data_IF_618099542986
#
_entry.id   IF_618099542986
#
_cell.length_a   1.000
_cell.length_b   1.000
_cell.length_c   1.000
_cell.angle_alpha   90.00
_cell.angle_beta   90.00
_cell.angle_gamma   90.00
#
_symmetry.space_group_name_H-M   'P 1'
#
loop_
_entity.id
_entity.type
_entity.pdbx_description
1 polymer ?
#
# COMPACT_ATOMS: atom_id res chain seq x y z
N UNK A 1 -65.09 -7.63 -1.80
CA UNK A 1 -65.75 -7.15 -0.33
C UNK A 1 -65.43 -7.07 0.87
N UNK A 2 -64.49 -8.27 1.46
CA UNK A 2 -63.50 -8.41 2.56
C UNK A 2 -62.48 -7.27 2.53
N UNK A 3 -62.28 -6.65 1.71
CA UNK A 3 -61.07 -5.49 2.03
C UNK A 3 -61.47 -3.86 2.75
N UNK A 4 -62.71 -3.86 2.66
CA UNK A 4 -63.25 -2.53 2.94
C UNK A 4 -63.16 -2.38 4.39
N UNK A 5 -62.94 -3.28 5.59
CA UNK A 5 -63.13 -3.23 7.18
C UNK A 5 -61.89 -3.28 7.85
N UNK A 6 -60.75 -3.27 6.68
CA UNK A 6 -59.19 -3.31 7.95
C UNK A 6 -58.72 -2.21 7.62
N UNK A 7 -58.46 -1.34 8.62
CA UNK A 7 -57.49 -0.46 8.46
C UNK A 7 -55.88 -1.16 8.26
N UNK A 8 -55.29 -0.67 7.04
CA UNK A 8 -53.99 -1.18 6.51
C UNK A 8 -53.09 -0.71 7.98
N UNK A 9 -52.06 -1.19 8.94
CA UNK A 9 -51.20 -0.59 9.69
C UNK A 9 -50.20 -0.87 9.34
N UNK A 10 -49.41 0.62 8.56
CA UNK A 10 -48.48 0.51 7.87
C UNK A 10 -47.22 0.53 9.27
N UNK A 11 -46.22 -0.35 8.86
CA UNK A 11 -45.42 -0.84 9.93
C UNK A 11 -43.70 -0.18 8.50
N UNK A 12 -43.51 1.03 9.48
CA UNK A 12 -41.89 1.77 8.62
C UNK A 12 -41.15 -0.09 8.84
N UNK A 13 -40.73 0.10 7.79
CA UNK A 13 -39.25 -1.08 7.38
C UNK A 13 -38.28 0.18 7.26
N UNK A 14 -37.58 -0.33 7.59
CA UNK A 14 -35.84 0.05 6.73
C UNK A 14 -35.45 -0.34 5.83
N UNK A 15 -34.10 0.81 5.14
CA UNK A 15 -34.20 0.54 3.79
C UNK A 15 -33.60 -0.88 3.16
N UNK A 16 -33.46 -1.62 3.66
CA UNK A 16 -32.18 -2.36 3.91
C UNK A 16 -33.25 -3.83 3.74
N UNK A 17 -34.56 -4.19 3.63
CA UNK A 17 -35.23 -5.18 3.55
C UNK A 17 -35.34 -6.01 2.11
N UNK A 18 -35.13 -6.92 2.37
CA UNK A 18 -35.25 -7.77 0.86
C UNK A 18 -36.85 -8.79 1.03
N UNK A 19 -37.42 -8.55 0.25
CA UNK A 19 -38.83 -9.19 0.23
C UNK A 19 -38.55 -10.21 -0.40
N UNK A 20 -38.44 -11.47 0.11
CA UNK A 20 -38.86 -13.04 0.03
C UNK A 20 -39.64 -13.22 -0.92
N UNK A 21 -39.63 -13.48 -2.63
CA UNK A 21 -40.38 -14.12 -3.27
C UNK A 21 -39.85 -15.06 -4.11
N UNK A 22 -38.58 -14.92 -3.78
CA UNK A 22 -37.97 -16.32 -4.85
C UNK A 22 -36.57 -17.39 -4.24
N UNK A 23 -36.91 -18.36 -4.87
CA UNK A 23 -35.00 -19.00 -4.02
C UNK A 23 -33.66 -18.17 -4.27
N UNK A 24 -33.75 -17.40 -4.86
CA UNK A 24 -33.13 -16.46 -5.53
C UNK A 24 -33.24 -15.27 -4.16
N UNK A 25 -34.25 -14.97 -3.89
CA UNK A 25 -34.23 -14.14 -2.77
C UNK A 25 -33.68 -14.41 -1.45
N UNK A 26 -34.25 -15.10 -1.16
CA UNK A 26 -33.55 -16.47 -0.12
C UNK A 26 -32.34 -16.75 -0.07
N UNK A 27 -31.78 -17.15 -0.76
CA UNK A 27 -30.07 -17.37 -0.84
C UNK A 27 -29.40 -16.22 -1.16
N UNK A 28 -30.40 -15.01 -1.84
CA UNK A 28 -29.54 -13.77 -0.92
C UNK A 28 -29.49 -13.16 0.29
N UNK A 29 -30.42 -13.75 1.11
CA UNK A 29 -31.21 -13.16 2.65
C UNK A 29 -30.04 -13.92 3.00
N UNK A 30 -30.00 -15.22 2.89
CA UNK A 30 -29.12 -16.22 3.68
C UNK A 30 -27.75 -16.12 3.87
N UNK A 31 -27.54 -14.94 2.94
CA UNK A 31 -25.84 -14.94 2.39
C UNK A 31 -25.54 -13.71 3.10
N UNK A 32 -26.67 -12.56 3.34
CA UNK A 32 -27.13 -11.61 4.24
C UNK A 32 -26.41 -11.77 5.24
N UNK A 33 -27.12 -12.55 6.00
CA UNK A 33 -27.44 -12.88 7.54
C UNK A 33 -26.41 -13.57 7.80
N UNK A 34 -25.65 -14.17 7.10
CA UNK A 34 -24.12 -14.80 7.21
C UNK A 34 -23.17 -13.93 7.42
N UNK A 35 -23.42 -12.91 6.41
CA UNK A 35 -22.27 -11.69 7.07
C UNK A 35 -21.63 -11.48 8.35
N UNK A 36 -20.10 -11.09 8.46
CA UNK A 36 -19.66 -10.59 9.44
C UNK A 36 -19.18 -8.89 8.91
N UNK A 37 -18.76 -8.32 10.14
CA UNK A 37 -18.57 -7.11 9.85
C UNK A 37 -16.94 -6.97 10.15
N UNK A 38 -16.23 -6.17 9.38
CA UNK A 38 -15.20 -6.08 9.29
C UNK A 38 -14.88 -4.45 9.38
N UNK A 39 -14.22 -4.31 10.13
CA UNK A 39 -13.52 -2.94 10.37
C UNK A 39 -12.00 -2.56 10.23
N UNK A 40 -11.43 -1.97 9.01
CA UNK A 40 -10.51 -1.57 9.00
C UNK A 40 -10.18 -0.23 9.59
N UNK A 41 -9.65 -0.49 10.10
CA UNK A 41 -8.78 0.71 10.88
C UNK A 41 -7.23 1.43 10.76
N UNK A 42 -7.17 2.69 9.55
CA UNK A 42 -6.36 2.70 8.98
C UNK A 42 -5.60 4.17 9.36
N UNK A 43 -4.23 4.15 9.09
CA UNK A 43 -3.73 5.79 8.86
C UNK A 43 -3.27 6.36 7.71
N UNK A 44 -3.22 7.24 7.05
CA UNK A 44 -2.51 7.83 5.72
C UNK A 44 -2.56 9.27 5.63
N UNK A 45 -1.26 9.63 6.48
CA UNK A 45 -1.09 11.55 6.05
C UNK A 45 0.25 11.76 5.66
N UNK A 46 0.48 12.36 5.12
CA UNK A 46 1.60 13.10 4.38
C UNK A 46 2.66 12.29 5.15
N UNK A 47 2.87 12.24 6.37
CA UNK A 47 4.11 11.36 7.12
C UNK A 47 4.93 9.66 6.81
N UNK A 48 3.10 9.55 6.31
CA UNK A 48 3.00 7.77 6.87
C UNK A 48 2.78 7.36 5.40
N UNK A 49 2.64 8.57 4.50
CA UNK A 49 2.41 7.55 3.01
C UNK A 49 0.87 7.37 2.98
N UNK A 50 0.59 6.59 1.93
CA UNK A 50 -0.69 5.84 0.95
C UNK A 50 -0.57 4.26 0.97
N UNK A 51 0.55 3.55 1.61
CA UNK A 51 0.75 2.54 1.53
C UNK A 51 -0.35 1.30 2.01
N UNK A 52 -0.70 2.04 3.39
CA UNK A 52 -1.46 1.59 4.18
C UNK A 52 -2.89 1.43 3.79
N UNK A 53 -3.48 2.66 3.05
CA UNK A 53 -4.51 2.59 2.34
C UNK A 53 -4.64 1.74 0.83
N UNK A 54 -3.86 1.43 0.34
CA UNK A 54 -3.50 0.54 -0.78
C UNK A 54 -3.80 -0.38 -0.61
N UNK A 55 -2.79 -0.93 0.63
CA UNK A 55 -3.09 -2.76 1.55
C UNK A 55 -4.85 -2.81 1.67
N UNK A 56 -5.04 -1.71 2.36
CA UNK A 56 -6.31 -2.07 2.94
C UNK A 56 -7.61 -2.47 1.83
N UNK A 57 -7.51 -1.72 0.84
CA UNK A 57 -8.35 -1.44 -0.14
C UNK A 57 -8.22 -2.68 -0.96
N UNK A 58 -6.83 -2.94 -1.17
CA UNK A 58 -7.09 -4.56 -1.51
C UNK A 58 -7.48 -5.68 -1.08
N UNK A 59 -6.94 -5.52 0.17
CA UNK A 59 -8.06 -6.54 0.89
C UNK A 59 -9.42 -6.10 0.95
N UNK A 60 -9.68 -5.19 1.19
CA UNK A 60 -11.79 -5.15 0.81
C UNK A 60 -12.26 -5.62 -0.11
N UNK A 61 -11.71 -5.01 -1.21
CA UNK A 61 -12.28 -5.88 -2.48
C UNK A 61 -12.14 -7.33 -2.50
N UNK A 62 -11.28 -7.78 -2.36
CA UNK A 62 -11.09 -9.56 -1.85
C UNK A 62 -12.43 -10.13 -1.08
N UNK A 63 -13.06 -9.58 -0.02
CA UNK A 63 -13.73 -9.87 1.20
C UNK A 63 -14.93 -9.06 1.39
N UNK A 64 -15.72 -9.05 -0.31
CA UNK A 64 -16.84 -8.25 -0.31
C UNK A 64 -18.31 -8.44 -0.15
N UNK A 65 -17.99 -10.16 0.58
CA UNK A 65 -19.18 -10.97 0.73
C UNK A 65 -19.66 -10.62 2.59
N UNK A 66 -18.76 -9.49 2.92
CA UNK A 66 -18.98 -9.13 4.33
C UNK A 66 -18.93 -7.59 4.29
N UNK A 67 -19.88 -7.17 5.47
CA UNK A 67 -19.94 -5.94 5.84
C UNK A 67 -18.62 -5.07 5.55
N UNK A 68 -17.67 -4.26 5.28
CA UNK A 68 -16.94 -3.02 5.03
C UNK A 68 -17.20 -2.04 5.80
N UNK A 69 -16.34 -1.53 7.18
CA UNK A 69 -16.23 0.01 7.52
C UNK A 69 -14.72 -0.21 6.98
N UNK A 70 -14.24 1.07 7.27
CA UNK A 70 -13.03 2.00 7.93
C UNK A 70 -13.49 2.84 8.53
N UNK A 71 -12.16 3.05 9.43
CA UNK A 71 -12.43 4.27 9.96
C UNK A 71 -10.46 4.56 10.52
N UNK A 72 -10.83 5.45 10.96
CA UNK A 72 -9.13 6.58 10.32
C UNK A 72 -9.22 7.80 11.52
N UNK A 73 -8.37 8.27 12.07
CA UNK A 73 -8.39 9.51 12.76
C UNK A 73 -8.65 10.51 12.11
N UNK A 74 -8.79 11.46 12.82
CA UNK A 74 -9.09 12.90 11.99
C UNK A 74 -7.73 13.65 11.29
N UNK A 75 -6.51 13.43 11.57
CA UNK A 75 -5.25 13.41 11.22
C UNK A 75 -4.93 12.95 9.83
N UNK A 76 -5.91 11.58 9.51
CA UNK A 76 -5.48 10.39 8.57
C UNK A 76 -6.79 11.37 7.22
N UNK A 77 -6.16 12.74 7.12
CA UNK A 77 -7.13 12.85 5.94
C UNK A 77 -7.20 12.71 4.57
N UNK A 78 -5.79 12.57 4.23
CA UNK A 78 -5.40 11.44 2.66
C UNK A 78 -5.88 10.31 2.72
N UNK A 79 -6.16 9.70 3.43
CA UNK A 79 -6.88 8.23 3.65
C UNK A 79 -8.48 8.54 3.36
N UNK A 80 -9.14 9.74 4.17
CA UNK A 80 -10.56 9.54 4.26
C UNK A 80 -10.97 9.95 2.89
N UNK A 81 -10.25 11.53 2.55
CA UNK A 81 -10.29 11.57 0.80
C UNK A 81 -10.50 10.57 0.00
N UNK A 82 -8.95 9.86 -0.02
CA UNK A 82 -9.29 8.83 -0.97
C UNK A 82 -10.17 7.52 -1.01
N UNK A 83 -10.68 7.57 0.33
CA UNK A 83 -11.76 6.26 0.44
C UNK A 83 -13.06 6.76 -0.01
N UNK A 84 -13.27 7.94 0.03
CA UNK A 84 -14.56 9.04 -0.32
C UNK A 84 -15.06 8.43 -1.46
N UNK A 85 -13.84 8.42 -2.74
CA UNK A 85 -13.95 7.65 -3.60
C UNK A 85 -14.72 6.74 -4.18
N UNK A 86 -15.21 5.77 -2.87
CA UNK A 86 -15.16 4.07 -2.86
C UNK A 86 -16.23 4.17 -1.86
N UNK A 87 -17.28 3.53 -1.96
CA UNK A 87 -18.68 3.21 -1.54
C UNK A 87 -18.92 2.24 -0.56
N UNK A 88 -17.65 2.99 0.34
CA UNK A 88 -17.48 2.09 1.38
C UNK A 88 -17.80 3.29 2.76
N UNK A 89 -18.67 2.44 3.83
CA UNK A 89 -19.02 3.01 4.86
C UNK A 89 -17.71 3.76 5.60
N UNK A 90 -17.36 4.86 6.26
CA UNK A 90 -16.09 5.84 6.80
C UNK A 90 -16.35 6.46 8.33
N UNK A 91 -15.52 5.73 8.74
CA UNK A 91 -16.14 7.05 10.28
C UNK A 91 -14.79 7.64 10.23
N UNK A 92 -15.07 9.06 10.49
CA UNK A 92 -13.65 9.99 11.00
C UNK A 92 -14.10 9.88 12.70
N UNK A 93 -12.64 10.07 13.10
CA UNK A 93 -12.58 9.96 14.70
C UNK A 93 -12.03 10.89 15.39
N UNK A 94 -11.52 11.74 16.48
CA UNK A 94 -9.91 12.13 17.30
C UNK A 94 -9.27 10.94 17.78
N UNK A 95 -8.56 10.93 17.75
CA UNK A 95 -7.74 9.78 18.23
C UNK A 95 -7.87 9.62 19.44
N UNK A 96 -8.27 10.02 20.19
CA UNK A 96 -8.97 9.42 21.86
C UNK A 96 -9.63 8.68 22.00
N UNK A 97 -10.73 8.92 20.69
CA UNK A 97 -12.00 8.46 20.82
C UNK A 97 -12.57 6.93 19.92
N UNK A 98 -11.07 6.79 18.77
CA UNK A 98 -11.35 6.29 17.51
C UNK A 98 -11.14 4.49 18.31
N UNK A 99 -10.84 4.21 19.25
CA UNK A 99 -10.79 3.23 20.14
C UNK A 99 -12.07 2.17 20.38
N UNK A 100 -12.94 3.28 21.36
CA UNK A 100 -14.05 3.26 21.99
C UNK A 100 -15.18 3.26 20.19
N UNK A 101 -15.01 3.78 19.67
CA UNK A 101 -15.85 3.99 18.68
C UNK A 101 -15.58 2.46 17.39
N UNK A 102 -14.19 1.90 17.26
CA UNK A 102 -13.96 0.61 16.80
C UNK A 102 -14.91 -0.12 17.80
N UNK A 103 -14.97 -0.35 18.97
CA UNK A 103 -15.45 -0.96 20.09
C UNK A 103 -17.13 -1.27 19.66
N UNK A 104 -17.38 0.12 19.80
CA UNK A 104 -19.41 0.57 19.05
C UNK A 104 -19.58 0.43 18.02
N UNK A 105 -18.29 -0.23 17.13
CA UNK A 105 -19.35 -1.27 15.88
C UNK A 105 -19.36 -2.27 15.89
N UNK A 106 -19.77 -3.15 16.74
CA UNK A 106 -19.31 -4.65 17.42
C UNK A 106 -18.81 -5.27 15.74
N UNK A 107 -17.57 -5.08 15.74
CA UNK A 107 -17.30 -6.42 14.79
C UNK A 107 -16.83 -7.51 14.88
N UNK A 108 -16.73 -8.37 14.08
CA UNK A 108 -16.31 -9.81 14.02
C UNK A 108 -14.74 -9.59 13.93
N UNK A 109 -14.33 -8.79 12.96
CA UNK A 109 -12.79 -8.65 12.63
C UNK A 109 -12.53 -7.54 12.61
N UNK A 110 -11.18 -7.03 13.62
CA UNK A 110 -10.58 -5.57 13.25
C UNK A 110 -9.14 -5.82 12.25
N UNK A 111 -9.03 -5.38 11.00
CA UNK A 111 -7.98 -5.13 10.48
C UNK A 111 -6.70 -3.84 10.87
N UNK A 112 -6.22 -3.74 11.76
CA UNK A 112 -5.33 -2.88 11.52
C UNK A 112 -4.00 -2.65 11.17
N UNK A 113 -4.52 -1.44 11.02
CA UNK A 113 -3.21 -0.79 9.56
C UNK A 113 -3.03 0.86 10.01
N UNK A 114 -2.03 0.91 10.88
CA UNK A 114 -1.94 1.65 12.09
C UNK A 114 -0.66 2.10 12.47
N UNK A 115 0.22 1.67 11.55
CA UNK A 115 1.63 1.18 12.55
C UNK A 115 1.78 0.09 14.03
N UNK A 116 1.98 0.77 14.83
CA UNK A 116 2.36 0.62 16.22
C UNK A 116 0.90 0.34 17.47
N UNK A 117 0.27 -0.56 18.24
CA UNK A 117 -0.84 -0.79 18.33
C UNK A 117 -0.51 -0.77 20.44
N UNK A 118 -0.86 -0.33 21.21
CA UNK A 118 -1.09 -0.57 22.36
C UNK A 118 -1.66 -1.88 22.75
N UNK A 119 -0.89 -2.50 24.05
CA UNK A 119 -1.24 -3.66 24.43
C UNK A 119 -2.99 -3.49 25.28
N UNK A 120 -2.85 -2.34 25.57
CA UNK A 120 -4.60 -2.04 26.07
C UNK A 120 -5.70 -2.29 25.22
N UNK A 121 -5.83 -1.62 23.72
CA UNK A 121 -6.67 -1.63 22.87
C UNK A 121 -6.70 -3.19 22.49
N UNK A 122 -5.88 -4.04 22.25
CA UNK A 122 -5.82 -5.60 21.69
C UNK A 122 -6.12 -5.99 22.79
N UNK A 123 -6.02 -5.98 23.73
CA UNK A 123 -6.94 -6.89 24.96
C UNK A 123 -8.47 -5.50 24.78
N UNK A 124 -8.99 -4.94 25.13
CA UNK A 124 -9.97 -4.86 24.83
C UNK A 124 -10.81 -5.73 23.89
N UNK A 125 -10.21 -5.14 22.46
CA UNK A 125 -10.82 -6.02 21.10
C UNK A 125 -10.92 -7.59 21.67
N UNK A 126 -9.81 -7.96 22.22
CA UNK A 126 -9.82 -10.12 22.42
C UNK A 126 -11.01 -9.79 23.73
N UNK A 127 -11.14 -8.92 24.55
CA UNK A 127 -12.13 -9.47 25.83
C UNK A 127 -13.53 -9.27 25.29
N UNK A 128 -13.72 -8.83 24.01
CA UNK A 128 -15.18 -8.48 23.60
C UNK A 128 -14.89 -9.54 22.21
N UNK A 129 -14.29 -10.64 22.47
CA UNK A 129 -14.31 -11.69 21.44
C UNK A 129 -14.17 -11.44 20.03
N UNK A 130 -13.39 -10.06 19.88
CA UNK A 130 -13.04 -10.06 18.38
C UNK A 130 -12.11 -10.46 17.79
N UNK A 131 -12.17 -10.96 16.75
CA UNK A 131 -10.63 -11.50 16.06
C UNK A 131 -10.09 -9.82 15.50
N UNK A 132 -8.73 -10.03 15.49
CA UNK A 132 -7.62 -8.49 15.67
C UNK A 132 -6.63 -9.29 14.51
N UNK A 133 -6.17 -8.63 13.54
CA UNK A 133 -5.18 -8.78 12.66
C UNK A 133 -4.41 -7.57 12.31
N UNK A 134 -3.02 -7.35 12.29
CA UNK A 134 -2.64 -6.03 12.38
C UNK A 134 -1.34 -6.43 11.37
N UNK A 135 -1.32 -4.85 10.54
CA UNK A 135 -0.10 -4.80 9.48
C UNK A 135 0.73 -3.75 10.09
N UNK A 136 2.51 -3.77 9.77
CA UNK A 136 3.50 -3.26 10.09
C UNK A 136 3.24 -2.80 11.12
N UNK A 137 3.02 -3.98 12.37
CA UNK A 137 3.21 -3.55 14.07
C UNK A 137 4.30 -4.03 14.88
N UNK A 138 4.75 -3.20 15.50
CA UNK A 138 6.08 -3.54 16.11
C UNK A 138 6.18 -2.75 17.46
N UNK A 139 5.15 -2.78 18.02
CA UNK A 139 4.06 -2.24 18.99
C UNK A 139 3.58 -3.11 20.14
N UNK A 140 3.29 -2.71 20.98
CA UNK A 140 3.04 -3.74 22.82
C UNK A 140 2.02 -4.85 22.26
N UNK A 141 1.43 -4.33 21.40
CA UNK A 141 -0.15 -5.10 21.07
C UNK A 141 -0.21 -6.21 19.89
N UNK A 142 1.18 -5.92 19.37
CA UNK A 142 1.74 -6.98 17.95
C UNK A 142 1.31 -8.45 18.71
N UNK A 143 2.10 -8.57 19.41
CA UNK A 143 2.09 -10.23 19.97
C UNK A 143 0.65 -10.42 20.77
N UNK A 144 -0.28 -10.14 21.07
CA UNK A 144 -1.60 -10.40 21.27
C UNK A 144 -2.69 -10.45 20.56
N UNK A 145 -2.47 -10.13 19.22
CA UNK A 145 -3.44 -10.28 17.89
C UNK A 145 -3.80 -11.74 17.80
N UNK A 146 -4.48 -11.93 16.95
CA UNK A 146 -4.42 -13.06 16.26
C UNK A 146 -4.14 -13.78 15.19
N UNK A 147 -2.78 -12.42 14.67
CA UNK A 147 -1.89 -12.38 13.51
C UNK A 147 -1.42 -11.33 13.04
N UNK A 148 -0.35 -10.91 12.92
CA UNK A 148 0.20 -9.69 12.90
C UNK A 148 1.15 -9.94 11.64
N UNK A 149 1.37 -9.22 10.70
CA UNK A 149 1.92 -9.49 9.32
C UNK A 149 2.80 -8.06 8.97
N UNK A 150 4.20 -8.48 8.85
CA UNK A 150 5.27 -7.63 8.99
C UNK A 150 6.36 -7.62 7.73
N UNK A 151 5.80 -7.39 6.86
CA UNK A 151 5.86 -7.61 5.53
C UNK A 151 7.30 -7.31 4.86
N UNK A 152 7.20 -6.08 5.18
CA UNK A 152 8.53 -5.29 5.09
C UNK A 152 9.85 -5.69 5.49
N UNK A 153 9.77 -5.92 7.06
CA UNK A 153 10.98 -6.32 8.14
C UNK A 153 10.95 -8.17 7.15
N UNK A 154 12.43 -8.32 7.24
CA UNK A 154 12.95 -9.97 6.85
C UNK A 154 13.36 -10.24 8.12
N UNK A 155 13.86 -9.79 9.01
CA UNK A 155 13.71 -10.40 10.25
C UNK A 155 12.97 -10.59 11.24
N UNK A 156 12.59 -11.12 12.31
CA UNK A 156 11.66 -10.72 13.86
C UNK A 156 12.72 -9.52 14.75
N UNK A 157 12.05 -8.53 14.76
CA UNK A 157 12.27 -7.64 15.72
C UNK A 157 12.18 -7.67 16.94
N UNK A 158 10.75 -8.08 16.78
CA UNK A 158 9.60 -8.55 18.93
C UNK A 158 9.62 -10.06 18.29
N UNK A 159 9.09 -10.62 19.64
CA UNK A 159 8.37 -11.97 19.88
C UNK A 159 7.08 -11.72 19.48
N UNK A 160 6.66 -13.10 19.00
CA UNK A 160 5.44 -13.23 19.19
C UNK A 160 5.32 -14.60 17.93
N UNK A 161 4.44 -15.77 18.40
CA UNK A 161 4.09 -16.90 17.55
C UNK A 161 3.32 -16.28 16.69
N UNK A 162 2.49 -15.32 16.71
CA UNK A 162 1.29 -15.14 15.92
C UNK A 162 2.00 -13.72 15.01
N UNK A 163 2.90 -13.56 14.58
CA UNK A 163 3.72 -12.58 13.88
C UNK A 163 4.46 -13.35 12.74
N UNK A 164 3.88 -12.89 11.73
CA UNK A 164 4.38 -12.82 10.23
C UNK A 164 5.48 -12.24 9.82
N UNK A 165 6.32 -12.21 9.37
CA UNK A 165 7.94 -11.94 9.06
C UNK A 165 8.02 -11.94 7.33
N UNK A 166 8.84 -10.95 6.56
CA UNK A 166 9.08 -10.89 5.61
C UNK A 166 8.27 -11.42 4.12
N UNK A 167 9.25 -10.63 3.24
CA UNK A 167 8.47 -10.63 1.75
C UNK A 167 7.58 -11.19 1.33
N UNK A 168 7.73 -12.66 1.77
CA UNK A 168 6.44 -13.94 1.66
C UNK A 168 5.12 -13.70 1.95
N UNK A 169 5.14 -12.10 2.74
CA UNK A 169 4.02 -11.81 3.29
C UNK A 169 3.37 -10.72 2.40
N UNK A 170 4.25 -10.34 1.77
CA UNK A 170 3.94 -8.66 0.95
C UNK A 170 3.09 -9.94 -0.30
N UNK A 171 2.10 -8.64 -0.80
CA UNK A 171 1.18 -8.45 -2.13
C UNK A 171 1.12 -7.93 -2.71
N UNK A 172 1.14 -7.48 -3.84
CA UNK A 172 1.02 -6.39 -5.37
C UNK A 172 -0.57 -5.75 -4.80
N UNK A 173 -0.70 -4.60 -5.72
CA UNK A 173 -1.75 -4.05 -5.38
C UNK A 173 -2.65 -5.01 -7.11
N UNK A 174 -4.31 -4.78 -7.37
CA UNK A 174 -4.83 -5.85 -7.95
C UNK A 174 -4.28 -5.35 -9.52
N UNK A 175 -3.47 -4.17 -9.91
CA UNK A 175 -3.13 -3.56 -11.08
C UNK A 175 -1.51 -4.48 -11.76
N UNK A 176 -1.49 -5.31 -10.86
CA UNK A 176 0.03 -6.29 -10.72
C UNK A 176 -0.79 -7.21 -11.42
N UNK A 177 -1.55 -8.08 -11.16
CA UNK A 177 -2.48 -9.46 -11.78
C UNK A 177 -1.78 -9.45 -13.24
N UNK A 178 -1.94 -8.22 -13.67
CA UNK A 178 -1.90 -8.56 -15.56
C UNK A 178 -0.70 -8.06 -16.05
N UNK A 179 0.25 -7.12 -15.13
CA UNK A 179 1.08 -6.15 -15.32
C UNK A 179 2.54 -7.41 -16.10
N UNK A 180 3.03 -7.08 -16.90
CA UNK A 180 3.94 -7.98 -17.71
C UNK A 180 5.34 -7.43 -17.08
N UNK A 181 5.81 -8.21 -16.32
CA UNK A 181 7.47 -7.65 -15.67
C UNK A 181 8.53 -7.94 -16.72
N UNK A 182 8.84 -6.92 -16.75
CA UNK A 182 9.99 -6.56 -17.57
C UNK A 182 11.40 -7.28 -18.69
N UNK A 183 11.74 -7.67 -19.44
CA UNK A 183 12.65 -8.54 -19.77
C UNK A 183 13.97 -8.00 -20.02
N UNK A 184 15.07 -8.53 -19.68
CA UNK A 184 16.22 -7.49 -19.48
C UNK A 184 16.55 -6.49 -21.13
N UNK A 185 16.88 -5.90 -21.24
CA UNK A 185 17.18 -4.56 -22.57
C UNK A 185 18.59 -4.08 -21.93
N UNK A 186 20.12 -4.08 -22.81
CA UNK A 186 21.19 -3.65 -22.42
C UNK A 186 21.44 -2.30 -22.62
N UNK A 187 20.72 -1.71 -23.39
CA UNK A 187 20.29 -0.33 -23.47
C UNK A 187 19.47 0.21 -22.49
N UNK A 188 19.28 1.01 -21.73
CA UNK A 188 18.47 2.00 -20.65
C UNK A 188 17.75 3.10 -21.61
N UNK A 189 16.38 3.08 -21.81
CA UNK A 189 15.39 3.87 -22.75
C UNK A 189 15.16 4.85 -21.57
N UNK A 190 14.61 3.99 -20.31
CA UNK A 190 13.70 4.59 -19.58
C UNK A 190 14.08 4.50 -18.23
N UNK A 191 14.20 5.82 -17.10
CA UNK A 191 13.79 6.07 -15.76
C UNK A 191 12.69 5.99 -15.22
N UNK A 192 12.31 5.34 -14.16
CA UNK A 192 11.49 5.83 -13.44
C UNK A 192 11.89 6.26 -12.02
N UNK A 193 11.16 7.74 -11.45
CA UNK A 193 11.87 8.56 -10.53
C UNK A 193 10.34 8.39 -9.78
N UNK A 194 10.31 7.71 -8.50
CA UNK A 194 9.05 7.73 -8.01
C UNK A 194 9.29 7.09 -6.20
N UNK A 195 8.64 8.03 -4.97
CA UNK A 195 9.20 8.05 -4.20
C UNK A 195 7.64 8.21 -3.24
N UNK A 196 6.45 7.18 -3.58
CA UNK A 196 5.55 7.20 -3.01
C UNK A 196 4.68 7.81 -3.21
N UNK A 197 3.96 7.45 -2.01
CA UNK A 197 2.35 8.63 -2.19
C UNK A 197 2.67 10.02 -1.72
N UNK A 198 3.80 10.33 -0.86
CA UNK A 198 3.67 11.91 -0.24
C UNK A 198 4.96 12.50 -0.50
N UNK A 199 6.20 12.08 -1.15
CA UNK A 199 7.74 12.34 -0.74
C UNK A 199 8.01 13.35 0.15
N UNK A 200 7.30 13.17 1.12
CA UNK A 200 8.01 14.64 2.23
C UNK A 200 8.83 15.29 2.07
N UNK A 201 9.80 14.38 1.79
CA UNK A 201 11.65 15.17 1.72
C UNK A 201 11.88 15.77 0.58
N UNK A 202 10.98 15.49 -0.38
CA UNK A 202 11.10 16.29 -1.85
C UNK A 202 12.48 15.56 -2.50
N UNK A 203 12.43 14.21 -2.54
CA UNK A 203 13.75 13.31 -3.35
C UNK A 203 13.51 13.53 -4.37
N UNK A 204 11.95 13.42 -5.34
CA UNK A 204 11.81 13.83 -6.84
C UNK A 204 12.60 14.88 -7.53
N UNK A 205 12.33 16.29 -6.62
CA UNK A 205 13.10 17.38 -7.37
C UNK A 205 14.17 17.11 -7.38
N UNK A 206 14.86 16.55 -5.94
CA UNK A 206 16.49 16.21 -5.64
C UNK A 206 17.41 15.28 -6.45
N UNK A 207 16.51 14.43 -6.70
CA UNK A 207 16.90 13.42 -7.46
C UNK A 207 16.96 13.80 -8.97
N UNK A 208 15.92 14.63 -9.53
CA UNK A 208 16.01 14.55 -11.18
C UNK A 208 16.96 16.10 -11.35
N UNK A 209 17.33 17.15 -10.62
CA UNK A 209 18.42 17.69 -10.49
C UNK A 209 19.52 17.17 -10.56
N UNK A 210 19.80 16.52 -10.10
CA UNK A 210 21.55 15.03 -10.12
C UNK A 210 21.55 14.28 -11.43
N UNK A 211 20.57 13.99 -12.04
CA UNK A 211 20.45 13.16 -12.94
C UNK A 211 20.30 13.46 -14.33
N UNK A 212 19.36 14.73 -14.18
CA UNK A 212 18.78 14.89 -15.85
C UNK A 212 19.70 15.12 -16.31
N UNK A 213 21.14 15.69 -16.50
CA UNK A 213 22.56 15.94 -17.65
C UNK A 213 22.86 14.44 -18.03
N UNK A 214 22.61 13.31 -17.27
CA UNK A 214 23.16 12.30 -17.54
C UNK A 214 22.45 11.77 -18.48
N UNK A 215 21.24 11.72 -18.08
CA UNK A 215 19.86 11.25 -18.95
C UNK A 215 19.50 11.74 -20.23
N UNK A 216 19.91 13.43 -20.45
CA UNK A 216 20.07 14.09 -21.38
C UNK A 216 21.12 13.24 -22.12
N UNK A 217 22.66 13.21 -21.87
CA UNK A 217 23.41 12.72 -22.84
C UNK A 217 23.44 11.14 -23.39
N UNK A 218 22.47 10.49 -22.20
CA UNK A 218 22.82 8.98 -23.02
C UNK A 218 21.16 8.41 -23.67
N UNK A 219 20.28 9.59 -23.77
CA UNK A 219 19.17 9.50 -24.28
C UNK A 219 18.08 8.93 -23.40
N UNK A 220 18.00 8.68 -22.71
CA UNK A 220 16.69 7.91 -21.55
C UNK A 220 15.99 9.25 -21.18
N UNK A 221 14.99 8.96 -21.27
CA UNK A 221 13.60 9.52 -20.62
C UNK A 221 13.51 9.06 -19.44
N UNK A 222 13.01 10.42 -18.69
CA UNK A 222 12.57 10.23 -17.41
C UNK A 222 10.97 10.23 -17.42
N UNK A 223 10.65 9.17 -16.36
CA UNK A 223 8.78 8.85 -16.05
C UNK A 223 9.03 9.61 -14.87
N UNK A 224 8.38 10.41 -13.99
CA UNK A 224 8.26 11.01 -12.60
C UNK A 224 7.04 10.67 -12.36
N UNK A 225 6.96 10.23 -11.54
CA UNK A 225 5.41 9.48 -10.75
C UNK A 225 4.73 10.06 -9.08
N UNK A 226 4.33 10.89 -8.91
CA UNK A 226 4.35 11.64 -7.59
C UNK A 226 2.76 11.33 -7.13
N UNK A 227 2.37 10.85 -6.13
CA UNK A 227 1.24 10.35 -5.57
C UNK A 227 0.35 11.67 -5.05
N UNK A 228 -0.91 11.19 -4.55
CA UNK A 228 -1.83 12.44 -4.28
C UNK A 228 -1.72 13.14 -3.24
N UNK A 229 -0.60 12.83 -2.46
CA UNK A 229 -0.39 13.38 -0.90
C UNK A 229 0.97 14.13 -0.98
N UNK A 230 1.92 14.25 -2.35
CA UNK A 230 2.99 15.24 -2.78
C UNK A 230 2.55 16.79 -3.05
N UNK A 231 3.42 17.38 -1.52
CA UNK A 231 3.53 19.00 -1.75
C UNK A 231 3.91 19.99 -2.46
N UNK A 232 5.03 19.46 -3.39
CA UNK A 232 5.60 19.92 -3.96
C UNK A 232 5.66 20.57 -5.88
N UNK A 233 4.14 20.20 -5.86
CA UNK A 233 3.69 19.64 -7.27
C UNK A 233 4.23 21.06 -8.47
N UNK A 234 3.81 22.17 -7.93
CA UNK A 234 3.98 23.50 -8.67
C UNK A 234 5.77 23.85 -8.68
N UNK A 235 6.37 23.67 -7.60
CA UNK A 235 7.87 24.02 -8.28
C UNK A 235 8.78 22.73 -8.71
N UNK A 236 7.86 21.26 -8.44
CA UNK A 236 8.49 20.36 -9.39
C UNK A 236 7.95 20.40 -11.39
N UNK A 237 6.75 20.68 -11.51
CA UNK A 237 6.31 21.57 -12.95
C UNK A 237 7.21 22.52 -13.53
N UNK A 238 7.35 23.48 -12.36
CA UNK A 238 8.52 24.66 -13.49
C UNK A 238 9.61 24.36 -13.46
N UNK A 239 10.11 23.49 -12.46
CA UNK A 239 11.28 22.52 -13.10
C UNK A 239 11.69 21.55 -14.23
N UNK A 240 10.48 21.36 -14.74
CA UNK A 240 10.63 20.57 -15.81
C UNK A 240 10.19 21.12 -16.58
N UNK A 241 9.73 22.48 -16.97
CA UNK A 241 9.15 23.08 -17.97
C UNK A 241 10.92 23.85 -18.21
N UNK A 242 11.83 23.86 -17.48
CA UNK A 242 12.74 24.30 -17.46
C UNK A 242 13.83 23.72 -18.11
N UNK A 243 13.62 22.13 -18.41
CA UNK A 243 14.61 21.10 -18.72
C UNK A 243 14.39 21.24 -20.42
N UNK A 244 14.92 21.23 -20.80
CA UNK A 244 15.11 21.35 -22.65
C UNK A 244 15.97 19.98 -23.08
N UNK A 245 16.53 19.29 -22.54
CA UNK A 245 17.72 18.40 -22.92
C UNK A 245 17.75 17.27 -22.37
N UNK A 246 16.30 16.60 -21.90
CA UNK A 246 15.92 15.31 -21.61
C UNK A 246 14.00 15.24 -21.76
N UNK A 247 13.76 14.02 -22.11
CA UNK A 247 12.30 13.98 -22.38
C UNK A 247 11.75 13.52 -21.26
N UNK A 248 10.99 14.18 -20.51
CA UNK A 248 10.45 13.90 -19.06
C UNK A 248 8.74 13.81 -19.46
N UNK A 249 8.14 12.67 -18.83
CA UNK A 249 6.38 12.31 -18.63
C UNK A 249 6.41 12.59 -17.23
N UNK A 250 5.53 13.18 -16.78
CA UNK A 250 5.22 13.29 -15.26
C UNK A 250 4.23 12.82 -15.04
N UNK A 251 3.60 12.43 -14.06
CA UNK A 251 2.06 11.84 -14.02
C UNK A 251 2.29 12.56 -12.28
N UNK A 252 0.88 12.92 -12.14
CA UNK A 252 0.58 13.22 -10.62
C UNK A 252 -0.45 12.16 -10.17
N UNK A 253 -0.68 11.26 -9.41
CA UNK A 253 -1.88 10.68 -8.30
C UNK A 253 -2.79 9.52 -9.71
N UNK A 254 -1.59 9.07 -10.11
CA UNK A 254 -1.98 8.17 -11.55
C UNK A 254 -2.75 7.06 -11.17
N UNK A 255 -3.68 6.03 -11.19
CA UNK A 255 -4.33 5.04 -10.85
C UNK A 255 -3.79 3.85 -11.15
N UNK A 256 -2.95 3.79 -12.52
CA UNK A 256 -2.25 2.66 -12.62
C UNK A 256 -0.50 3.06 -12.90
N UNK A 257 0.18 2.39 -12.33
CA UNK A 257 1.23 2.65 -12.21
C UNK A 257 2.35 1.51 -13.08
N UNK A 258 1.94 0.37 -12.52
CA UNK A 258 2.39 -0.58 -13.51
C UNK A 258 2.46 -0.52 -14.98
N UNK A 259 1.29 0.82 -15.81
CA UNK A 259 1.89 0.67 -17.66
C UNK A 259 3.14 1.52 -17.58
N UNK A 260 3.87 2.71 -16.42
CA UNK A 260 5.09 3.17 -16.50
C UNK A 260 5.91 2.05 -16.23
N UNK A 261 5.49 1.22 -15.44
CA UNK A 261 6.59 0.64 -15.30
C UNK A 261 7.37 -0.48 -16.07
N UNK A 262 6.01 -0.80 -17.02
CA UNK A 262 6.88 -1.92 -18.19
C UNK A 262 7.34 -1.06 -19.24
N UNK A 263 7.82 0.24 -19.28
CA UNK A 263 8.62 1.35 -20.20
C UNK A 263 10.02 1.15 -19.60
N UNK A 264 10.12 0.83 -18.31
CA UNK A 264 11.37 1.41 -17.40
C UNK A 264 12.65 0.32 -17.42
N UNK A 265 13.66 1.14 -17.37
CA UNK A 265 14.69 -0.33 -16.67
C UNK A 265 15.14 -0.48 -15.81
N UNK A 266 15.10 0.98 -15.42
CA UNK A 266 15.34 1.04 -13.84
C UNK A 266 15.20 2.03 -13.35
N UNK A 267 15.44 2.60 -11.63
CA UNK A 267 14.54 3.45 -10.85
C UNK A 267 15.26 3.76 -9.71
N UNK A 268 14.60 4.70 -9.44
CA UNK A 268 14.93 5.43 -7.91
C UNK A 268 13.83 5.60 -7.16
N UNK A 269 13.60 4.92 -6.13
CA UNK A 269 12.70 5.18 -5.32
C UNK A 269 12.68 4.98 -3.76
N UNK A 270 11.89 5.36 -3.08
CA UNK A 270 11.74 4.84 -1.89
C UNK A 270 11.89 3.50 -0.84
N UNK A 271 12.00 3.42 0.29
CA UNK A 271 12.36 1.71 0.90
C UNK A 271 11.15 1.44 1.19
N UNK A 272 9.87 1.38 0.58
CA UNK A 272 8.61 1.55 0.95
C UNK A 272 8.00 -0.04 0.07
N UNK A 273 6.74 0.42 -0.13
CA UNK A 273 5.72 -0.73 -0.49
C UNK A 273 6.21 -0.59 -2.16
N UNK A 274 6.66 0.31 -2.70
CA UNK A 274 6.89 0.46 -4.03
C UNK A 274 8.38 -0.57 -4.65
N UNK A 275 9.03 -0.72 -3.42
CA UNK A 275 10.32 -1.76 -4.30
C UNK A 275 9.77 -3.30 -4.21
N UNK A 276 9.14 -3.55 -3.52
CA UNK A 276 8.27 -4.68 -4.33
C UNK A 276 7.87 -5.01 -5.08
N UNK A 277 6.98 -3.37 -5.76
CA UNK A 277 6.31 -3.17 -7.22
C UNK A 277 7.71 -3.63 -8.19
N UNK A 278 8.20 -2.52 -7.82
CA UNK A 278 9.68 -2.92 -9.06
C UNK A 278 10.17 -4.35 -8.98
N UNK A 279 10.40 -4.74 -7.70
CA UNK A 279 11.22 -6.13 -7.71
C UNK A 279 9.83 -7.17 -8.83
N UNK A 280 8.87 -6.97 -8.70
CA UNK A 280 7.65 -8.26 -9.21
C UNK A 280 8.12 -7.37 -10.34
N UNK A 281 8.17 -6.36 -10.99
CA UNK A 281 8.38 -6.15 -12.46
C UNK A 281 9.64 -5.70 -13.09
N UNK A 282 10.57 -6.39 -11.93
CA UNK A 282 11.86 -6.62 -12.73
C UNK A 282 12.70 -5.68 -12.86
N UNK A 283 12.53 -4.36 -12.07
CA UNK A 283 13.20 -3.33 -12.38
C UNK A 283 14.56 -3.11 -11.29
N UNK A 284 15.94 -3.42 -11.74
CA UNK A 284 16.46 -2.88 -10.65
C UNK A 284 16.55 -1.30 -10.22
N UNK A 285 16.74 -0.67 -8.84
CA UNK A 285 16.09 0.08 -8.64
C UNK A 285 17.35 0.53 -7.51
N UNK A 286 17.65 2.11 -7.44
CA UNK A 286 18.30 2.77 -6.26
C UNK A 286 17.32 2.88 -5.36
N UNK A 287 17.47 2.83 -4.07
CA UNK A 287 16.51 2.68 -2.78
C UNK A 287 16.90 3.85 -1.82
N UNK A 288 16.30 4.98 -1.38
CA UNK A 288 16.83 5.96 -0.52
C UNK A 288 15.51 6.09 0.90
N UNK A 289 16.12 6.03 1.63
CA UNK A 289 14.80 6.06 3.06
C UNK A 289 13.84 7.63 3.60
N UNK A 290 13.00 7.71 3.61
CA UNK A 290 12.73 8.99 4.03
C UNK A 290 12.92 9.12 5.66
N UNK A 291 12.78 7.87 6.36
CA UNK A 291 13.22 8.28 8.01
C UNK A 291 13.67 6.78 8.40
N UNK A 292 13.91 6.99 10.05
CA UNK A 292 14.55 5.82 10.29
C UNK A 292 14.09 4.52 10.35
N UNK A 293 12.85 4.27 10.36
CA UNK A 293 11.85 3.27 10.65
C UNK A 293 11.97 2.87 9.13
N UNK A 294 11.87 3.56 7.92
CA UNK A 294 11.56 3.33 6.70
C UNK A 294 12.96 2.73 6.56
N UNK A 295 14.08 3.02 6.95
CA UNK A 295 15.41 2.33 6.81
C UNK A 295 15.63 0.62 7.47
N UNK A 296 14.71 0.68 8.30
CA UNK A 296 14.75 -0.84 8.86
C UNK A 296 14.57 -1.96 7.87
N UNK A 297 13.67 -1.34 6.96
CA UNK A 297 12.88 -2.26 5.45
C UNK A 297 14.29 -2.91 4.67
N UNK A 298 14.17 -4.32 5.34
CA UNK A 298 15.36 -4.96 4.20
C UNK A 298 15.55 -5.59 3.53
N UNK A 299 14.55 -5.44 2.74
CA UNK A 299 14.24 -5.96 1.82
C UNK A 299 15.00 -5.37 0.28
N UNK A 300 15.38 -3.83 0.56
CA UNK A 300 16.53 -3.28 -0.51
C UNK A 300 17.96 -3.94 0.07
N UNK A 301 18.39 -4.68 -0.71
CA UNK A 301 19.52 -5.55 -1.03
C UNK A 301 19.94 -5.82 -2.02
N UNK A 302 21.26 -5.65 -2.00
CA UNK A 302 22.51 -6.39 -3.52
C UNK A 302 21.38 -7.25 -3.99
N UNK A 303 21.61 -8.24 -2.67
CA UNK A 303 21.26 -9.72 -3.12
C UNK A 303 19.90 -9.95 -3.42
N UNK A 304 19.08 -8.76 -3.48
CA UNK A 304 17.76 -8.86 -4.32
C UNK A 304 17.35 -8.25 -5.30
N UNK A 305 18.75 -7.56 -6.12
CA UNK A 305 18.42 -7.07 -7.23
C UNK A 305 18.08 -5.06 -6.88
N UNK A 306 18.66 -4.84 -5.47
CA UNK A 306 17.90 -3.19 -5.29
C UNK A 306 19.77 -2.58 -4.57
N UNK A 307 19.42 -1.49 -4.90
CA UNK A 307 21.12 -0.85 -4.25
C UNK A 307 20.30 0.14 -3.48
N UNK A 308 20.31 -0.05 -2.11
CA UNK A 308 20.26 0.71 -0.74
C UNK A 308 21.41 1.96 -0.41
N UNK A 309 20.40 2.79 -0.64
CA UNK A 309 21.46 4.39 -0.38
C UNK A 309 21.33 4.63 1.21
N UNK A 310 19.90 4.23 2.17
CA UNK A 310 20.05 4.89 3.07
C UNK A 310 19.27 5.96 3.72
N UNK A 311 18.86 6.73 4.49
CA UNK A 311 18.83 8.10 4.53
C UNK A 311 19.28 9.47 3.87
N UNK A 312 18.59 10.11 2.84
CA UNK A 312 19.34 11.62 2.46
C UNK A 312 20.05 12.43 3.74
N UNK A 313 21.46 12.49 3.49
CA UNK A 313 22.40 13.26 4.32
C UNK A 313 23.18 14.14 3.53
N UNK A 314 22.62 14.61 2.51
CA UNK A 314 23.14 16.15 1.44
C UNK A 314 24.00 15.36 0.60
N UNK A 315 25.12 16.07 0.48
CA UNK A 315 26.20 15.69 -0.88
C UNK A 315 26.95 14.49 -1.01
N UNK A 316 26.68 13.88 0.30
CA UNK A 316 27.19 12.60 0.51
C UNK A 316 26.56 11.57 0.05
N UNK A 317 25.30 11.21 0.17
CA UNK A 317 24.27 10.61 -0.62
C UNK A 317 23.81 11.14 -1.96
N UNK A 318 23.97 12.47 -2.58
CA UNK A 318 23.86 12.48 -3.96
C UNK A 318 25.03 12.18 -4.86
N UNK A 319 26.53 12.14 -4.18
CA UNK A 319 27.69 12.12 -4.62
C UNK A 319 27.12 10.10 -4.46
N UNK A 320 26.97 9.24 -3.97
CA UNK A 320 26.85 7.89 -3.76
C UNK A 320 25.45 8.01 -4.96
N UNK A 321 24.57 8.35 -4.90
CA UNK A 321 23.40 8.39 -6.11
C UNK A 321 23.46 8.40 -7.19
N UNK A 322 24.95 9.62 -7.66
CA UNK A 322 25.20 9.66 -8.83
C UNK A 322 26.02 8.71 -9.31
N UNK A 323 26.86 8.40 -8.52
CA UNK A 323 27.76 7.30 -8.48
C UNK A 323 27.45 5.83 -9.16
N UNK A 324 26.47 5.18 -8.13
CA UNK A 324 25.38 4.07 -8.25
C UNK A 324 24.24 4.17 -9.58
N UNK A 325 24.12 5.08 -9.75
CA UNK A 325 23.26 5.87 -11.30
C UNK A 325 23.90 5.61 -12.36
N UNK A 326 25.21 6.26 -12.56
CA UNK A 326 26.54 6.15 -13.58
C UNK A 326 26.52 4.89 -13.76
N UNK A 327 26.70 3.87 -12.65
CA UNK A 327 26.62 2.52 -12.79
C UNK A 327 25.94 1.70 -12.93
N UNK A 328 24.29 1.69 -12.63
CA UNK A 328 23.30 1.39 -13.47
C UNK A 328 22.95 1.31 -14.65
N UNK A 329 23.64 2.52 -15.34
CA UNK A 329 23.08 3.07 -16.72
C UNK A 329 24.33 2.34 -17.67
N UNK A 330 25.51 3.03 -17.17
CA UNK A 330 26.73 2.18 -17.88
C UNK A 330 27.46 0.80 -17.90
N UNK A 331 27.36 0.14 -16.44
CA UNK A 331 27.81 -1.57 -16.30
C UNK A 331 26.44 -2.11 -16.83
N UNK A 332 26.46 -2.72 -17.86
CA UNK A 332 25.68 -3.88 -18.27
C UNK A 332 25.43 -4.95 -17.30
N UNK A 333 26.60 -5.74 -17.51
CA UNK A 333 26.79 -6.89 -16.66
C UNK A 333 26.78 -6.97 -14.96
N UNK A 334 26.56 -5.60 -14.65
CA UNK A 334 26.30 -5.50 -12.92
C UNK A 334 24.30 -5.00 -13.17
N UNK A 335 23.94 -4.35 -14.33
CA UNK A 335 22.52 -4.31 -14.19
C UNK A 335 21.94 -5.88 -14.69
N UNK A 336 22.60 -6.35 -15.41
CA UNK A 336 22.46 -7.69 -15.81
C UNK A 336 22.12 -8.57 -14.49
N UNK A 337 22.77 -8.65 -13.53
CA UNK A 337 23.10 -9.30 -11.97
C UNK A 337 22.19 -9.14 -11.52
N UNK A 338 22.40 -7.56 -11.20
CA UNK A 338 20.78 -7.12 -10.44
C UNK A 338 19.18 -7.48 -11.14
N UNK A 339 19.17 -7.28 -12.33
CA UNK A 339 18.14 -8.00 -12.80
C UNK A 339 17.42 -9.46 -12.88
N UNK A 340 18.80 -10.33 -12.89
CA UNK A 340 18.42 -12.09 -12.60
C UNK A 340 17.79 -12.07 -11.24
N UNK A 341 18.47 -10.95 -10.20
CA UNK A 341 17.86 -11.36 -8.80
C UNK A 341 16.70 -10.75 -8.47
N UNK A 342 15.64 -10.33 -8.80
CA UNK A 342 14.40 -9.73 -9.69
C UNK A 342 13.77 -11.11 -9.96
N UNK A 343 14.12 -11.98 -10.65
CA UNK A 343 13.44 -12.50 -11.34
C UNK A 343 12.35 -13.60 -10.79
N UNK A 344 13.08 -14.12 -9.61
CA UNK A 344 12.15 -14.78 -8.71
C UNK A 344 11.53 -14.39 -7.99
N UNK A 345 11.16 -13.17 -7.53
CA UNK A 345 9.92 -12.13 -6.90
C UNK A 345 8.99 -12.47 -7.96
N UNK A 346 7.65 -12.98 -7.33
CA UNK A 346 6.25 -12.90 -8.13
C UNK A 346 5.45 -13.22 -6.46
N UNK A 347 4.77 -11.56 -6.50
CA UNK A 347 3.99 -11.21 -5.06
C UNK A 347 2.43 -11.78 -5.37
N UNK A 348 2.10 -12.22 -6.46
CA UNK A 348 0.56 -12.47 -6.76
C UNK A 348 -0.14 -13.49 -5.73
N UNK A 349 0.71 -14.83 -5.45
CA UNK A 349 0.46 -16.07 -4.94
C UNK A 349 0.76 -15.31 -3.70
N UNK A 350 1.04 -14.66 -2.74
CA UNK A 350 1.25 -14.33 -1.23
C UNK A 350 -0.65 -13.83 -1.10
N UNK A 351 -1.07 -13.22 -1.84
CA UNK A 351 -2.39 -12.59 -1.44
C UNK A 351 -3.20 -13.37 -1.12
N UNK A 352 -3.29 -14.50 -2.04
CA UNK A 352 -4.62 -15.91 -1.51
C UNK A 352 -4.52 -16.12 -0.58
N UNK A 353 -2.41 -16.79 0.24
CA UNK A 353 -2.47 -16.98 1.73
C UNK A 353 -3.07 -16.45 2.60
N UNK A 354 -2.93 -14.70 2.55
CA UNK A 354 -2.78 -13.90 3.40
C UNK A 354 -4.64 -13.83 3.64
N UNK A 355 -5.49 -13.96 2.39
CA UNK A 355 -6.77 -13.92 2.24
C UNK A 355 -7.46 -14.79 2.69
N UNK A 356 -6.85 -15.97 2.84
CA UNK A 356 -7.17 -17.50 3.43
C UNK A 356 -6.81 -17.44 5.26
N UNK A 357 -5.90 -17.01 5.57
CA UNK A 357 -5.86 -16.30 6.65
C UNK A 357 -7.10 -15.64 7.31
N UNK A 358 -7.01 -14.51 6.77
CA UNK A 358 -8.23 -13.88 7.03
C UNK A 358 -9.52 -14.51 6.69
N UNK A 359 -9.99 -15.28 5.88
CA UNK A 359 -11.12 -15.69 6.29
C UNK A 359 -11.15 -17.13 7.17
N UNK A 360 -10.07 -17.25 7.10
CA UNK A 360 -9.99 -18.67 8.94
C UNK A 360 -10.41 -18.10 9.90
N UNK A 361 -10.65 -16.87 10.08
CA UNK A 361 -11.06 -15.92 11.42
C UNK A 361 -12.35 -15.29 11.45
N UNK A 362 -13.21 -15.74 9.87
CA UNK A 362 -14.13 -15.47 9.91
C UNK A 362 -15.08 -16.32 9.75
N UNK A 363 -14.88 -17.51 9.56
CA UNK A 363 -15.76 -18.71 9.65
C UNK A 363 -16.10 -19.17 10.88
N UNK A 364 -15.88 -18.52 12.06
CA UNK A 364 -16.37 -19.40 13.19
C UNK A 364 -17.95 -18.76 13.61
#
# INVERSE_FOLDING_TARGET
ELMSSVQPHTYPLDRDLIEIQSYQDWWVCEKLLKRKRVVFRIIGNEQVGMGHIQRTLTLAHEITDHEIRFVCDSKSKTAADKLAGYDYWLGVYEANEIEDQVLALEPDLVINDILNTSSDYIKKLRASNISVVNFEDLGEGAGLTNLTINELYGEPLIAGENILWGWENFFTREEFNDAKPNTFKEKVHGLLIMFGGTDPSDYTRKILKLIKGDCGRKNIKIYIITGAGYSFIRELESEINEINNVEIEYHHSIGVVSHVMEKVQVAISANGRTIYELAHMNIPAIVLSHHERENTHNFARLENGLIPIGIYKGVDTEKKVALEFQRLIMDIDFRKTLFGRLKPFNFNKNKERILSLIHSMLRC
#
